data_IF_987003409361
#
_entry.id   IF_987003409361
#
_cell.length_a   1.000
_cell.length_b   1.000
_cell.length_c   1.000
_cell.angle_alpha   90.00
_cell.angle_beta   90.00
_cell.angle_gamma   90.00
#
_symmetry.space_group_name_H-M   'P 1'
#
loop_
_entity.id
_entity.type
_entity.pdbx_description
1 polymer ?
#
# COMPACT_ATOMS: atom_id res chain seq x y z
N UNK A 1 -7.36 -38.89 13.85
CA UNK A 1 -6.23 -37.11 13.01
C UNK A 1 -5.10 -37.63 13.39
N UNK A 2 -4.65 -37.42 12.06
CA UNK A 2 -2.96 -37.39 12.27
C UNK A 2 -2.66 -36.16 12.08
N UNK A 3 -1.07 -36.01 12.16
CA UNK A 3 -0.47 -34.85 11.94
C UNK A 3 -0.60 -34.01 10.77
N UNK A 4 -0.77 -34.75 9.49
CA UNK A 4 -0.95 -33.94 8.38
C UNK A 4 -2.17 -33.19 8.04
N UNK A 5 -3.68 -33.57 8.89
CA UNK A 5 -4.87 -33.45 8.52
C UNK A 5 -5.17 -32.66 9.75
N UNK A 6 -4.03 -32.30 11.17
CA UNK A 6 -4.34 -31.49 12.17
C UNK A 6 -3.32 -30.10 12.08
N UNK A 7 -2.51 -30.06 10.98
CA UNK A 7 -1.56 -28.90 10.60
C UNK A 7 -2.32 -27.63 10.16
N UNK A 8 -2.74 -28.12 8.65
CA UNK A 8 -3.70 -27.18 8.00
C UNK A 8 -4.82 -25.99 8.75
N UNK A 9 -4.87 -27.10 10.00
CA UNK A 9 -5.76 -26.03 10.65
C UNK A 9 -5.85 -25.70 12.07
N UNK A 10 -4.57 -25.56 12.74
CA UNK A 10 -4.22 -25.23 13.45
C UNK A 10 -4.36 -23.72 13.31
N UNK A 11 -4.27 -22.86 12.62
CA UNK A 11 -4.65 -21.16 12.00
C UNK A 11 -5.71 -20.89 12.29
N UNK A 12 -6.41 -21.82 11.78
CA UNK A 12 -7.96 -22.18 11.70
C UNK A 12 -8.76 -21.98 13.06
N UNK A 13 -8.46 -23.09 14.34
CA UNK A 13 -8.82 -23.28 15.50
C UNK A 13 -7.85 -22.06 16.13
N UNK A 14 -6.80 -21.30 15.90
CA UNK A 14 -6.85 -20.19 16.60
C UNK A 14 -7.28 -19.02 16.48
N UNK A 15 -7.82 -18.65 15.41
CA UNK A 15 -9.04 -18.00 14.72
C UNK A 15 -10.19 -18.09 15.01
N UNK A 16 -10.84 -19.26 16.10
CA UNK A 16 -12.30 -19.48 16.39
C UNK A 16 -13.07 -19.61 14.45
N UNK A 17 -12.09 -20.04 13.49
CA UNK A 17 -12.68 -20.31 12.24
C UNK A 17 -13.31 -21.51 11.91
N UNK A 18 -13.55 -22.42 12.81
CA UNK A 18 -13.36 -23.88 12.95
C UNK A 18 -14.98 -24.39 13.17
N UNK A 19 -15.53 -25.24 12.84
CA UNK A 19 -17.16 -25.55 13.54
C UNK A 19 -16.71 -26.52 14.70
N UNK A 20 -17.61 -26.67 15.92
CA UNK A 20 -17.26 -26.86 17.22
C UNK A 20 -17.06 -28.50 17.28
N UNK A 21 -17.44 -29.00 16.40
CA UNK A 21 -16.79 -30.63 16.05
C UNK A 21 -15.60 -30.81 15.71
N UNK A 22 -14.93 -29.97 14.63
CA UNK A 22 -13.62 -30.13 14.07
C UNK A 22 -12.78 -29.05 15.10
N UNK A 23 -12.44 -28.71 15.49
CA UNK A 23 -12.38 -27.57 16.41
C UNK A 23 -11.99 -28.76 17.87
N UNK A 24 -13.23 -29.21 18.51
CA UNK A 24 -12.87 -30.35 19.30
C UNK A 24 -11.59 -31.28 18.90
N UNK A 25 -11.94 -32.04 18.13
CA UNK A 25 -11.27 -32.75 16.97
C UNK A 25 -9.50 -32.23 17.16
N UNK A 26 -9.34 -31.07 17.03
CA UNK A 26 -7.79 -30.33 16.50
C UNK A 26 -7.49 -30.31 18.15
N UNK A 27 -8.44 -30.15 18.90
CA UNK A 27 -7.79 -29.85 20.42
C UNK A 27 -7.00 -31.42 20.93
N UNK A 28 -7.98 -32.30 20.71
CA UNK A 28 -7.92 -33.41 21.29
C UNK A 28 -6.61 -33.81 20.46
N UNK A 29 -6.18 -33.66 19.25
CA UNK A 29 -4.95 -34.04 18.38
C UNK A 29 -3.66 -32.76 19.28
N UNK A 30 -3.94 -31.97 19.66
CA UNK A 30 -2.93 -30.63 20.17
C UNK A 30 -2.37 -30.98 21.72
N UNK A 31 -3.41 -32.28 22.44
CA UNK A 31 -3.29 -32.57 23.47
C UNK A 31 -2.33 -33.77 23.49
N UNK A 32 -2.26 -34.44 22.46
CA UNK A 32 -1.65 -35.97 22.52
C UNK A 32 -0.47 -35.57 21.77
N UNK A 33 -0.24 -34.53 20.84
CA UNK A 33 0.62 -34.64 19.70
C UNK A 33 1.71 -32.83 20.43
N UNK A 34 3.12 -33.78 20.77
CA UNK A 34 4.14 -32.32 21.02
C UNK A 34 4.69 -31.47 19.78
N UNK A 35 4.25 -32.55 18.90
CA UNK A 35 4.60 -31.42 17.41
C UNK A 35 4.04 -30.46 17.40
N UNK A 36 2.66 -30.67 17.24
CA UNK A 36 1.37 -30.08 16.59
C UNK A 36 1.18 -28.79 17.91
N UNK A 37 1.61 -29.45 19.29
CA UNK A 37 1.53 -28.11 20.36
C UNK A 37 1.98 -27.38 20.17
N UNK A 38 3.60 -27.40 20.04
CA UNK A 38 4.37 -26.41 19.46
C UNK A 38 4.30 -25.74 18.44
N UNK A 39 3.69 -25.82 17.44
CA UNK A 39 3.43 -25.30 16.56
C UNK A 39 2.32 -24.72 16.74
N UNK A 40 0.92 -25.04 17.19
CA UNK A 40 -0.14 -24.26 17.45
C UNK A 40 -0.06 -23.28 19.12
N UNK A 41 1.24 -23.68 20.08
CA UNK A 41 1.67 -22.81 20.62
C UNK A 41 2.34 -21.41 19.93
N UNK A 42 3.37 -21.38 18.69
CA UNK A 42 3.86 -20.43 17.72
C UNK A 42 2.59 -19.58 17.24
N UNK A 43 1.48 -20.55 16.27
CA UNK A 43 0.34 -19.82 15.99
C UNK A 43 -0.09 -18.50 16.87
N UNK A 44 -0.51 -19.04 18.15
CA UNK A 44 -1.18 -18.41 19.40
C UNK A 44 -0.31 -17.26 19.81
N UNK A 45 1.21 -16.96 20.13
CA UNK A 45 1.98 -16.56 20.64
C UNK A 45 1.82 -14.88 19.05
N UNK A 46 2.37 -15.68 17.64
CA UNK A 46 1.73 -14.27 16.95
C UNK A 46 0.49 -13.89 17.02
N UNK A 47 -0.40 -14.61 17.23
CA UNK A 47 -1.89 -13.72 17.73
C UNK A 47 -1.94 -12.64 18.63
N UNK A 48 -1.12 -13.19 19.57
CA UNK A 48 -0.87 -12.81 21.01
C UNK A 48 -0.11 -11.21 20.87
N UNK A 49 0.96 -11.25 20.07
CA UNK A 49 1.90 -10.21 19.95
C UNK A 49 1.15 -9.60 18.93
N UNK A 50 0.33 -9.95 18.17
CA UNK A 50 -0.28 -8.98 17.07
C UNK A 50 -1.63 -8.07 17.43
N UNK A 51 -2.12 -8.73 18.84
CA UNK A 51 -3.08 -8.40 19.37
C UNK A 51 -2.74 -7.15 20.79
N UNK A 52 -1.43 -6.88 21.18
CA UNK A 52 -0.84 -6.76 22.09
C UNK A 52 0.23 -5.03 21.34
N UNK A 53 0.01 -5.30 20.23
CA UNK A 53 0.94 -4.21 19.09
C UNK A 53 0.18 -2.95 19.66
N UNK A 54 0.64 -1.63 19.28
CA UNK A 54 0.01 -0.06 19.63
C UNK A 54 -1.26 -0.19 18.86
N UNK A 55 -2.16 -0.44 18.97
CA UNK A 55 -3.48 -0.62 18.17
C UNK A 55 -3.83 1.37 18.52
N UNK A 56 -3.24 2.02 16.59
CA UNK A 56 -3.36 3.36 16.63
C UNK A 56 -5.50 3.34 16.72
N UNK A 57 -6.25 3.95 17.79
CA UNK A 57 -7.23 4.44 17.15
C UNK A 57 -7.60 5.33 16.52
N UNK A 58 -8.72 5.02 15.58
CA UNK A 58 -8.83 6.29 14.23
C UNK A 58 -9.61 7.03 15.62
N UNK A 59 -9.21 8.84 15.65
CA UNK A 59 -9.75 10.08 15.83
C UNK A 59 -11.27 9.66 15.27
N UNK A 60 -11.97 10.54 16.53
CA UNK A 60 -13.82 10.21 16.40
C UNK A 60 -14.11 11.73 15.12
N UNK A 61 -13.12 12.09 14.52
CA UNK A 61 -13.15 13.24 13.59
C UNK A 61 -12.98 12.27 12.38
N UNK A 62 -12.00 11.46 12.42
CA UNK A 62 -11.27 10.34 10.89
C UNK A 62 -12.91 9.07 11.08
N UNK A 63 -12.90 8.43 12.03
CA UNK A 63 -14.52 8.10 12.23
C UNK A 63 -15.33 9.00 11.51
N UNK A 64 -16.15 9.76 12.09
CA UNK A 64 -17.03 10.83 11.59
C UNK A 64 -16.91 10.85 9.80
N UNK A 65 -15.67 11.34 9.73
CA UNK A 65 -15.65 11.57 7.84
C UNK A 65 -16.29 9.80 6.99
N UNK A 66 -15.31 8.95 7.39
CA UNK A 66 -15.71 7.38 6.80
C UNK A 66 -17.17 7.26 6.77
N UNK A 67 -18.11 7.44 7.90
CA UNK A 67 -19.49 7.26 8.04
C UNK A 67 -20.35 8.24 7.34
N UNK A 68 -19.68 9.35 7.21
CA UNK A 68 -20.61 10.74 6.33
C UNK A 68 -20.24 10.04 4.44
N UNK A 69 -18.88 9.46 4.35
CA UNK A 69 -18.55 9.15 3.22
C UNK A 69 -19.06 8.01 2.69
N UNK A 70 -20.07 6.81 3.88
CA UNK A 70 -20.41 5.84 3.41
C UNK A 70 -21.85 5.48 2.60
N UNK A 71 -22.07 5.34 1.49
CA UNK A 71 -23.40 5.45 0.87
C UNK A 71 -24.31 4.62 1.79
N UNK A 72 -25.71 5.14 1.60
CA UNK A 72 -26.38 4.56 2.78
C UNK A 72 -26.63 3.60 2.17
N UNK A 73 -27.11 2.28 3.36
CA UNK A 73 -27.23 1.08 3.16
C UNK A 73 -28.13 1.40 3.29
N UNK A 74 -29.15 0.93 2.88
CA UNK A 74 -30.87 0.54 2.06
C UNK A 74 -30.95 -0.86 2.59
N UNK A 75 -30.68 -1.31 3.87
CA UNK A 75 -31.43 -2.54 4.22
C UNK A 75 -32.66 -2.33 3.75
N UNK A 76 -33.23 -3.61 3.09
CA UNK A 76 -34.44 -3.53 3.00
C UNK A 76 -35.30 -3.71 4.37
N UNK A 77 -35.76 -2.12 4.51
CA UNK A 77 -36.49 -2.24 5.67
C UNK A 77 -38.24 -2.91 5.69
N UNK A 78 -37.94 -4.08 6.01
CA UNK A 78 -38.90 -4.94 6.50
C UNK A 78 -40.02 -4.50 7.31
N UNK A 79 -40.67 -3.40 7.30
CA UNK A 79 -41.47 -2.91 7.87
C UNK A 79 -42.84 -3.51 8.47
N UNK A 80 -42.41 -4.15 9.20
CA UNK A 80 -43.49 -4.76 9.91
C UNK A 80 -44.60 -3.92 10.92
N UNK A 81 -45.59 -3.28 10.20
CA UNK A 81 -46.45 -1.97 10.33
C UNK A 81 -47.52 -2.67 11.57
N UNK A 82 -47.07 -2.55 12.60
CA UNK A 82 -48.21 -2.43 13.97
C UNK A 82 -48.57 -1.37 14.03
N UNK A 83 -50.12 -1.22 13.11
CA UNK A 83 -50.46 0.03 13.06
C UNK A 83 -51.15 0.01 15.00
N UNK A 84 -50.86 0.99 15.70
CA UNK A 84 -51.84 1.49 16.75
C UNK A 84 -52.77 2.96 15.91
N UNK A 85 -53.92 2.80 15.95
CA UNK A 85 -53.86 4.74 15.88
C UNK A 85 -54.34 4.96 17.33
N UNK A 86 -54.22 6.22 17.44
CA UNK A 86 -55.03 7.12 18.55
C UNK A 86 -54.30 8.50 18.15
N UNK A 87 -55.83 9.49 18.32
CA UNK A 87 -55.93 10.51 18.53
C UNK A 87 -55.02 12.12 17.78
N UNK A 88 -55.24 12.81 17.49
CA UNK A 88 -55.56 14.19 17.78
C UNK A 88 -54.44 15.44 16.86
N UNK A 89 -54.46 16.31 15.59
CA UNK A 89 -55.50 16.97 15.91
C UNK A 89 -54.92 18.36 15.76
N UNK A 90 -55.78 19.86 15.15
CA UNK A 90 -55.44 21.00 15.31
C UNK A 90 -54.26 21.48 14.22
N UNK A 91 -54.51 22.17 12.81
CA UNK A 91 -55.04 23.70 12.88
C UNK A 91 -54.09 24.64 13.61
N UNK A 92 -53.84 25.34 12.25
CA UNK A 92 -52.68 26.37 12.97
C UNK A 92 -52.23 27.44 11.49
N UNK A 93 -53.29 28.04 10.96
CA UNK A 93 -53.45 29.17 10.02
C UNK A 93 -52.63 29.96 10.30
N UNK A 94 -51.80 31.02 9.65
CA UNK A 94 -50.99 32.64 10.23
C UNK A 94 -49.65 31.98 10.13
N UNK A 95 -49.12 33.36 8.91
CA UNK A 95 -49.53 34.16 8.44
C UNK A 95 -48.52 35.08 7.46
N UNK A 96 -48.96 35.39 6.54
CA UNK A 96 -47.75 35.91 5.80
C UNK A 96 -46.94 37.38 6.18
N UNK A 97 -45.71 37.44 5.04
CA UNK A 97 -45.32 39.12 4.98
C UNK A 97 -44.53 38.33 3.82
N UNK A 98 -44.09 39.83 3.22
CA UNK A 98 -43.46 39.38 1.69
C UNK A 98 -44.12 38.79 0.58
N UNK A 99 -44.74 39.24 -0.91
CA UNK A 99 -44.00 40.70 -1.37
C UNK A 99 -43.27 40.31 -2.69
N UNK A 100 -44.37 39.90 -3.43
CA UNK A 100 -43.49 39.86 -4.79
C UNK A 100 -43.74 40.91 -5.52
N UNK A 101 -42.62 41.12 -6.26
CA UNK A 101 -42.53 42.46 -7.30
C UNK A 101 -42.62 41.87 -8.75
N UNK A 102 -43.77 41.98 -9.27
CA UNK A 102 -43.69 41.37 -11.23
C UNK A 102 -43.05 42.73 -11.59
N UNK A 103 -42.02 41.93 -12.94
CA UNK A 103 -41.11 43.09 -13.44
C UNK A 103 -40.44 41.93 -14.28
N UNK A 104 -40.96 41.72 -15.57
CA UNK A 104 -40.56 41.26 -16.34
C UNK A 104 -38.92 41.72 -16.88
N UNK A 105 -38.37 41.24 -16.96
CA UNK A 105 -36.86 40.52 -17.80
C UNK A 105 -36.17 39.66 -16.94
N UNK A 106 -36.88 38.61 -16.36
CA UNK A 106 -35.94 36.96 -16.02
C UNK A 106 -36.65 36.32 -16.87
N UNK A 107 -35.31 36.21 -18.13
CA UNK A 107 -36.09 35.35 -19.18
C UNK A 107 -34.38 34.86 -18.75
N UNK A 108 -32.99 34.97 -18.63
CA UNK A 108 -31.60 34.39 -19.10
C UNK A 108 -31.08 34.02 -18.19
N UNK A 109 -31.19 34.90 -16.92
CA UNK A 109 -30.16 35.23 -15.83
C UNK A 109 -29.99 33.78 -15.08
N UNK A 110 -31.00 33.09 -14.75
CA UNK A 110 -30.80 31.40 -13.85
C UNK A 110 -30.62 31.02 -15.19
N UNK A 111 -29.95 30.93 -16.25
CA UNK A 111 -30.25 29.83 -17.34
C UNK A 111 -28.11 29.81 -17.19
N UNK A 112 -27.89 31.38 -17.37
CA UNK A 112 -26.16 31.81 -17.13
C UNK A 112 -25.74 31.07 -15.54
N UNK A 113 -26.89 30.82 -14.66
CA UNK A 113 -25.94 30.97 -13.51
C UNK A 113 -25.59 29.51 -13.74
N UNK A 114 -26.82 28.53 -13.86
CA UNK A 114 -26.86 27.00 -14.12
C UNK A 114 -25.86 26.69 -15.31
N UNK A 115 -25.11 27.39 -15.87
CA UNK A 115 -24.01 27.04 -17.17
C UNK A 115 -22.90 27.14 -16.47
N UNK A 116 -22.27 28.36 -15.91
CA UNK A 116 -21.72 27.92 -15.00
C UNK A 116 -21.49 26.90 -13.71
N UNK A 117 -22.55 27.25 -13.37
CA UNK A 117 -22.33 25.87 -11.89
C UNK A 117 -22.47 24.46 -13.11
N UNK A 118 -22.60 24.28 -14.21
CA UNK A 118 -22.29 23.11 -14.67
C UNK A 118 -20.97 23.18 -14.78
N UNK A 119 -20.24 23.92 -16.18
CA UNK A 119 -18.91 24.24 -16.33
C UNK A 119 -17.86 24.16 -15.09
N UNK A 120 -18.40 24.48 -13.64
CA UNK A 120 -17.70 24.90 -12.59
C UNK A 120 -17.50 22.79 -12.10
N UNK A 121 -18.58 22.11 -12.23
CA UNK A 121 -19.15 20.69 -11.79
C UNK A 121 -18.21 19.96 -12.66
N UNK A 122 -18.24 20.67 -14.18
CA UNK A 122 -17.55 19.40 -15.06
C UNK A 122 -15.88 19.89 -14.92
N UNK A 123 -15.62 21.16 -14.59
CA UNK A 123 -14.04 21.40 -14.43
C UNK A 123 -14.02 20.51 -13.06
N UNK A 124 -14.31 20.87 -11.94
CA UNK A 124 -14.18 20.09 -10.83
C UNK A 124 -13.88 18.74 -11.20
N UNK A 125 -14.62 17.52 -11.80
CA UNK A 125 -15.16 16.09 -12.45
C UNK A 125 -13.62 15.86 -12.95
N UNK A 126 -13.63 16.87 -14.15
CA UNK A 126 -12.21 16.73 -15.31
C UNK A 126 -10.86 16.71 -14.54
N UNK A 127 -10.76 17.85 -13.02
CA UNK A 127 -9.50 17.86 -12.49
C UNK A 127 -9.41 16.82 -11.90
N UNK A 128 -10.89 16.24 -11.25
CA UNK A 128 -10.36 15.03 -9.83
C UNK A 128 -10.06 13.91 -10.77
N UNK A 129 -10.75 13.61 -11.99
CA UNK A 129 -10.02 12.54 -12.91
C UNK A 129 -9.11 12.14 -13.33
N UNK A 130 -8.48 13.30 -13.70
CA UNK A 130 -6.96 14.16 -14.33
C UNK A 130 -6.46 13.87 -12.77
N UNK A 131 -6.56 13.73 -11.53
CA UNK A 131 -5.33 13.62 -10.57
C UNK A 131 -4.68 12.43 -10.58
N UNK A 132 -2.79 12.53 -10.82
CA UNK A 132 -2.75 11.33 -11.51
C UNK A 132 -2.86 10.90 -9.61
N UNK A 133 -3.01 9.58 -9.90
CA UNK A 133 -2.93 8.49 -8.57
C UNK A 133 -1.67 9.16 -7.66
N UNK A 134 -2.18 9.24 -6.40
CA UNK A 134 -1.24 9.80 -5.43
C UNK A 134 -0.41 8.88 -5.22
N UNK A 135 0.65 9.15 -5.38
CA UNK A 135 2.49 7.91 -5.00
C UNK A 135 2.44 7.84 -3.29
N UNK A 136 1.58 9.01 -2.63
CA UNK A 136 1.71 8.78 -1.18
C UNK A 136 1.52 7.67 -0.77
N UNK A 137 0.56 6.93 -1.34
CA UNK A 137 0.34 5.35 -0.35
C UNK A 137 1.29 4.47 -0.54
N UNK A 138 1.71 4.62 -2.03
CA UNK A 138 2.89 3.17 -2.35
C UNK A 138 4.58 3.97 -1.67
N UNK A 139 4.45 5.51 -1.62
CA UNK A 139 5.46 5.69 -0.59
C UNK A 139 5.75 5.56 1.04
N UNK A 140 4.76 5.55 1.51
CA UNK A 140 4.13 4.87 2.97
C UNK A 140 4.65 3.50 2.61
N UNK A 141 4.12 2.95 2.14
CA UNK A 141 4.78 1.32 2.07
C UNK A 141 5.93 0.82 1.18
N UNK A 142 6.66 1.53 0.95
CA UNK A 142 8.17 1.63 0.62
C UNK A 142 8.81 2.09 1.51
N UNK A 143 8.51 3.00 2.53
CA UNK A 143 9.03 3.69 3.72
C UNK A 143 9.01 2.49 5.04
N UNK A 144 7.62 1.95 4.97
CA UNK A 144 6.96 0.99 5.86
C UNK A 144 7.75 -0.53 5.56
N UNK A 145 8.26 -0.99 4.45
CA UNK A 145 9.37 -1.78 4.36
C UNK A 145 10.16 -2.03 4.54
N UNK A 146 11.29 -0.77 4.11
CA UNK A 146 12.75 -0.61 4.31
C UNK A 146 12.83 -0.64 6.22
N UNK A 147 11.78 0.13 7.28
CA UNK A 147 12.04 0.26 8.21
C UNK A 147 11.57 -1.15 8.79
N UNK A 148 10.72 -2.05 8.63
CA UNK A 148 10.57 -3.19 8.37
C UNK A 148 11.99 -4.18 8.67
N UNK A 149 12.50 -4.09 7.36
CA UNK A 149 13.71 -4.96 6.76
C UNK A 149 15.04 -4.60 8.04
N UNK A 150 15.45 -3.40 8.54
CA UNK A 150 16.05 -2.99 9.12
C UNK A 150 15.50 -3.46 10.43
N UNK A 151 14.52 -3.47 11.08
CA UNK A 151 14.40 -3.42 12.31
C UNK A 151 14.27 -5.08 12.48
N UNK A 152 13.54 -6.31 11.82
CA UNK A 152 14.10 -7.15 12.19
C UNK A 152 14.90 -8.26 11.98
N UNK A 153 16.14 -7.15 11.64
CA UNK A 153 17.40 -8.13 10.59
C UNK A 153 17.15 -9.06 9.44
N UNK A 154 16.51 -8.35 8.78
CA UNK A 154 16.14 -9.87 7.37
C UNK A 154 16.21 -8.47 6.46
N UNK A 155 17.13 -7.48 6.43
CA UNK A 155 17.67 -6.16 5.43
C UNK A 155 18.26 -7.60 3.85
N UNK A 156 18.55 -8.67 4.21
CA UNK A 156 19.29 -9.59 3.23
C UNK A 156 18.50 -10.90 3.21
N UNK A 157 17.81 -11.75 2.24
CA UNK A 157 17.58 -12.95 2.12
C UNK A 157 18.52 -13.75 1.10
N UNK A 158 19.61 -12.89 0.66
CA UNK A 158 20.65 -13.44 -0.09
C UNK A 158 21.92 -12.89 0.10
N UNK A 159 22.69 -13.31 1.02
CA UNK A 159 24.09 -12.20 1.33
C UNK A 159 25.10 -12.48 0.07
N UNK A 160 25.03 -11.61 -0.52
CA UNK A 160 26.21 -11.55 -2.13
C UNK A 160 26.62 -10.30 -2.35
N UNK A 161 27.66 -10.03 -2.20
CA UNK A 161 28.59 -8.73 -2.44
C UNK A 161 28.18 -9.07 -4.60
N UNK A 162 28.66 -10.36 -4.82
CA UNK A 162 28.75 -10.90 -6.78
C UNK A 162 27.73 -11.06 -6.87
N UNK A 163 26.96 -9.90 -7.92
CA UNK A 163 25.87 -9.91 -8.85
C UNK A 163 25.36 -11.38 -9.66
N UNK A 164 26.23 -12.43 -9.71
CA UNK A 164 26.49 -13.55 -10.68
C UNK A 164 25.79 -14.52 -9.25
N UNK A 165 25.71 -14.54 -8.07
CA UNK A 165 24.79 -14.80 -6.92
C UNK A 165 23.27 -14.34 -6.53
N UNK A 166 23.32 -13.12 -7.07
CA UNK A 166 22.02 -12.34 -6.64
C UNK A 166 21.17 -12.76 -8.01
N UNK A 167 21.83 -12.21 -8.98
CA UNK A 167 20.74 -12.46 -10.08
C UNK A 167 19.89 -13.84 -10.30
N UNK A 168 20.68 -15.17 -10.27
CA UNK A 168 20.18 -16.31 -10.25
C UNK A 168 18.92 -16.66 -8.88
N UNK A 169 19.32 -15.60 -7.92
CA UNK A 169 18.56 -16.06 -6.68
C UNK A 169 16.85 -16.07 -6.86
N UNK A 170 16.59 -14.93 -8.05
CA UNK A 170 15.40 -13.94 -8.29
C UNK A 170 14.97 -14.70 -9.15
N UNK A 171 15.36 -15.76 -9.96
CA UNK A 171 15.17 -16.42 -11.49
C UNK A 171 14.11 -17.50 -10.38
N UNK A 172 13.09 -17.28 -10.76
CA UNK A 172 11.67 -18.21 -10.03
C UNK A 172 10.82 -17.97 -9.05
N UNK A 173 11.40 -16.44 -8.56
CA UNK A 173 10.56 -16.02 -7.35
C UNK A 173 10.19 -14.32 -7.88
N UNK A 174 10.12 -14.14 -8.89
CA UNK A 174 9.92 -13.06 -9.90
C UNK A 174 9.47 -13.19 -10.76
N UNK A 175 8.30 -12.27 -11.53
CA UNK A 175 8.21 -12.65 -13.32
C UNK A 175 9.06 -11.60 -14.08
N UNK A 176 10.25 -10.96 -13.67
CA UNK A 176 11.47 -10.54 -13.84
C UNK A 176 12.24 -10.47 -13.79
N UNK A 177 13.34 -10.26 -14.35
CA UNK A 177 14.77 -10.35 -13.58
C UNK A 177 15.45 -8.51 -13.59
N UNK A 178 15.88 -7.87 -12.35
CA UNK A 178 16.13 -6.97 -11.73
C UNK A 178 17.62 -7.00 -12.12
N UNK A 179 17.89 -5.80 -13.00
CA UNK A 179 19.27 -5.41 -13.14
C UNK A 179 20.16 -5.07 -11.66
N UNK A 180 21.56 -5.59 -11.77
CA UNK A 180 21.82 -5.85 -10.25
C UNK A 180 23.48 -5.59 -11.02
N UNK A 181 23.85 -4.33 -10.17
CA UNK A 181 25.20 -3.76 -11.03
C UNK A 181 26.10 -3.81 -9.59
N UNK A 182 27.23 -4.01 -9.49
CA UNK A 182 28.62 -3.18 -8.64
C UNK A 182 28.94 -2.29 -9.02
N UNK A 183 28.41 -1.10 -7.72
CA UNK A 183 28.86 0.35 -7.68
C UNK A 183 29.95 0.45 -6.39
N UNK A 184 30.95 -0.71 -6.12
CA UNK A 184 31.51 -0.86 -4.69
C UNK A 184 32.57 0.27 -5.22
N UNK A 185 33.10 0.73 -6.77
CA UNK A 185 34.17 1.71 -7.25
C UNK A 185 33.81 3.13 -7.10
N UNK A 186 32.41 2.93 -6.86
CA UNK A 186 31.71 4.27 -6.42
C UNK A 186 31.25 4.98 -5.29
N UNK A 187 31.90 3.50 -4.36
CA UNK A 187 31.18 3.77 -3.09
C UNK A 187 30.18 3.50 -2.28
N UNK A 188 29.37 2.94 -3.11
CA UNK A 188 27.71 1.87 -3.04
C UNK A 188 28.27 0.38 -3.37
N UNK A 189 28.46 -0.42 -2.17
CA UNK A 189 28.78 -1.71 -1.96
C UNK A 189 27.69 -2.46 -1.87
N UNK A 190 27.51 -3.18 -3.44
CA UNK A 190 26.01 -4.25 -2.77
C UNK A 190 26.12 -4.91 -1.78
N UNK A 191 25.03 -5.61 -0.89
CA UNK A 191 25.66 -6.39 0.54
C UNK A 191 24.78 -7.64 -0.08
N UNK A 192 23.71 -7.27 -0.75
CA UNK A 192 22.44 -8.70 -1.36
C UNK A 192 21.59 -8.33 -1.84
N UNK A 193 20.51 -8.91 -1.85
CA UNK A 193 18.81 -8.70 -2.41
C UNK A 193 18.02 -9.29 -1.05
N UNK A 194 16.77 -9.11 -1.49
CA UNK A 194 15.63 -9.14 -0.75
C UNK A 194 14.48 -9.73 -1.65
N UNK A 195 13.44 -10.15 -1.62
CA UNK A 195 12.16 -10.41 -1.97
C UNK A 195 10.97 -9.28 -0.91
N UNK A 196 10.54 -8.42 -1.46
CA UNK A 196 9.44 -7.94 -0.82
C UNK A 196 7.88 -7.57 -1.17
N UNK A 197 7.17 -7.24 -0.92
CA UNK A 197 6.21 -7.35 -1.31
C UNK A 197 5.35 -5.75 -0.97
N UNK A 198 5.04 -5.14 -2.52
CA UNK A 198 5.03 -3.77 -2.32
C UNK A 198 3.93 -3.13 -3.20
N UNK A 199 3.11 -2.01 -3.04
CA UNK A 199 1.88 -2.36 -3.99
C UNK A 199 1.44 -3.06 -4.71
N UNK A 200 0.73 -4.07 -3.64
CA UNK A 200 0.00 -4.99 -4.72
C UNK A 200 1.21 -6.24 -5.21
N UNK A 201 2.41 -5.83 -5.40
CA UNK A 201 3.32 -6.80 -6.11
C UNK A 201 4.18 -7.61 -5.55
N UNK A 202 5.36 -8.38 -6.32
CA UNK A 202 6.68 -9.00 -5.80
C UNK A 202 7.61 -7.89 -6.02
N UNK A 203 8.53 -7.42 -5.43
CA UNK A 203 9.63 -6.36 -5.40
C UNK A 203 10.96 -7.11 -5.42
N UNK A 204 11.33 -6.79 -6.54
CA UNK A 204 12.94 -7.07 -6.00
C UNK A 204 13.39 -5.84 -5.18
N UNK A 205 14.13 -5.94 -4.08
CA UNK A 205 14.90 -5.26 -2.82
C UNK A 205 16.69 -5.76 -3.12
N UNK A 206 17.06 -4.91 -4.03
CA UNK A 206 18.82 -4.80 -3.66
C UNK A 206 18.97 -4.01 -2.61
N UNK A 207 20.00 -4.76 -1.81
CA UNK A 207 20.72 -3.66 -0.60
C UNK A 207 21.78 -3.24 -0.85
N UNK A 208 22.16 -2.02 -1.20
CA UNK A 208 23.78 -1.61 -0.71
C UNK A 208 24.26 -0.47 0.43
N UNK A 209 25.18 -1.23 1.11
CA UNK A 209 25.39 -0.05 1.93
C UNK A 209 26.68 1.10 1.23
N UNK A 210 26.44 2.77 1.83
CA UNK A 210 26.87 3.94 1.64
C UNK A 210 27.27 3.91 3.16
N UNK A 211 29.15 4.03 2.86
CA UNK A 211 29.38 4.34 4.26
C UNK A 211 28.97 3.31 5.84
N UNK A 212 28.00 4.28 6.29
CA UNK A 212 27.17 3.61 7.42
C UNK A 212 25.78 3.18 7.53
N UNK A 213 25.52 3.92 6.41
CA UNK A 213 24.08 3.96 6.04
C UNK A 213 23.62 2.69 4.91
N UNK A 214 22.24 2.09 5.42
CA UNK A 214 21.57 1.15 4.37
C UNK A 214 20.47 1.67 3.08
N UNK A 215 20.59 1.34 2.63
CA UNK A 215 20.19 2.08 0.87
C UNK A 215 19.70 0.78 0.44
N UNK A 216 17.96 0.84 0.42
CA UNK A 216 17.73 -0.04 -0.39
C UNK A 216 16.82 0.07 -1.64
N UNK A 217 17.28 -0.36 -2.71
CA UNK A 217 16.85 -0.06 -4.09
C UNK A 217 15.84 -1.30 -4.20
N UNK A 218 14.29 -0.68 -4.81
CA UNK A 218 13.45 -1.73 -4.92
C UNK A 218 13.17 -1.13 -6.86
N UNK A 219 13.25 -2.24 -7.52
CA UNK A 219 13.26 -2.07 -8.68
C UNK A 219 11.68 -3.13 -9.56
N UNK A 220 11.20 -2.40 -9.88
CA UNK A 220 10.23 -3.27 -10.67
C UNK A 220 9.60 -2.93 -11.95
N UNK A 221 9.09 -3.49 -12.93
CA UNK A 221 8.90 -3.49 -14.41
C UNK A 221 7.62 -2.03 -14.46
N UNK A 222 7.57 -1.42 -15.06
CA UNK A 222 6.78 0.01 -15.42
C UNK A 222 5.05 -0.60 -16.02
N UNK A 223 4.11 -0.30 -14.94
CA UNK A 223 2.91 -0.67 -15.54
C UNK A 223 2.06 0.49 -16.72
N UNK A 224 3.27 1.16 -16.19
CA UNK A 224 2.07 2.56 -17.55
C UNK A 224 3.33 3.15 -18.00
N UNK A 225 3.74 3.04 -18.94
CA UNK A 225 4.40 3.91 -19.99
C UNK A 225 4.18 5.36 -20.08
N UNK A 226 2.99 5.57 -20.25
CA UNK A 226 1.96 6.78 -20.49
C UNK A 226 1.67 7.81 -19.64
N UNK A 227 2.03 7.21 -18.14
CA UNK A 227 1.81 8.48 -16.85
C UNK A 227 3.32 8.61 -17.00
N UNK A 228 3.51 9.97 -17.70
CA UNK A 228 4.79 11.27 -17.19
C UNK A 228 4.69 11.48 -15.85
N UNK A 229 5.69 10.50 -15.23
CA UNK A 229 6.22 10.69 -13.49
C UNK A 229 7.14 11.44 -13.11
N UNK A 230 7.79 12.67 -13.13
CA UNK A 230 9.35 12.75 -13.29
C UNK A 230 10.02 12.12 -12.38
N UNK A 231 11.09 12.23 -11.98
CA UNK A 231 11.98 11.50 -11.58
C UNK A 231 12.09 12.76 -10.32
N UNK A 232 11.77 12.40 -9.32
CA UNK A 232 11.34 13.25 -7.56
C UNK A 232 12.27 12.86 -7.41
N UNK A 233 12.34 13.47 -6.35
CA UNK A 233 13.36 12.77 -4.76
C UNK A 233 12.18 13.90 -3.57
N UNK A 234 12.04 12.91 -2.80
CA UNK A 234 10.93 12.86 -1.39
C UNK A 234 11.52 12.89 -0.03
N UNK A 235 11.44 13.04 0.51
CA UNK A 235 11.83 13.42 2.16
C UNK A 235 10.41 12.51 2.98
N UNK A 236 10.70 11.59 3.58
CA UNK A 236 9.66 10.93 4.69
C UNK A 236 9.59 10.38 5.46
N UNK A 237 9.37 11.23 6.80
CA UNK A 237 9.63 10.11 7.80
C UNK A 237 11.12 10.13 8.48
N UNK A 238 11.82 11.68 8.07
CA UNK A 238 13.28 11.34 8.08
C UNK A 238 14.10 10.39 6.96
N UNK A 239 13.16 9.64 6.18
CA UNK A 239 14.24 8.87 5.02
C UNK A 239 13.82 9.39 3.74
N UNK A 240 15.34 9.55 2.84
CA UNK A 240 15.42 10.27 1.92
C UNK A 240 15.13 8.93 1.07
N UNK A 241 14.07 9.24 -0.52
CA UNK A 241 13.25 8.85 -1.45
C UNK A 241 13.86 9.39 -2.49
N UNK A 242 14.44 8.64 -3.83
CA UNK A 242 14.59 9.24 -4.75
C UNK A 242 13.57 8.06 -6.02
N UNK A 243 13.18 8.47 -6.60
CA UNK A 243 12.53 7.50 -8.11
C UNK A 243 13.14 8.03 -9.55
N UNK A 244 13.42 7.35 -10.15
CA UNK A 244 13.71 7.63 -11.36
C UNK A 244 13.13 6.15 -12.58
N UNK A 245 12.84 6.41 -13.87
CA UNK A 245 12.89 5.29 -14.53
C UNK A 245 14.17 4.97 -15.57
N UNK A 246 14.17 3.59 -15.74
CA UNK A 246 15.49 3.51 -16.48
C UNK A 246 15.14 2.23 -17.08
N UNK A 247 15.63 1.94 -18.46
CA UNK A 247 15.64 0.37 -19.38
C UNK A 247 13.79 -0.46 -19.01
N UNK A 248 13.05 0.64 -19.05
CA UNK A 248 11.49 -0.63 -18.97
C UNK A 248 11.50 -0.36 -17.13
N UNK A 249 11.88 -0.12 -16.42
CA UNK A 249 11.87 -0.39 -14.98
C UNK A 249 11.68 0.92 -14.12
N UNK A 250 10.98 0.73 -13.26
CA UNK A 250 10.36 2.15 -12.04
C UNK A 250 11.30 1.16 -11.04
N UNK A 251 12.60 2.64 -10.67
CA UNK A 251 13.86 2.62 -9.65
C UNK A 251 13.16 3.25 -8.49
N UNK A 252 13.07 2.73 -6.99
CA UNK A 252 12.83 3.35 -5.92
C UNK A 252 13.91 3.20 -4.82
N UNK A 253 15.18 4.29 -4.72
CA UNK A 253 15.60 4.14 -4.02
C UNK A 253 15.40 5.11 -1.99
N UNK A 254 15.87 4.23 -1.42
CA UNK A 254 15.42 4.47 0.41
C UNK A 254 16.70 4.32 0.76
N UNK A 255 16.95 5.46 1.52
CA UNK A 255 17.89 4.88 2.72
C UNK A 255 18.09 6.81 3.71
N UNK A 256 18.19 6.67 5.14
CA UNK A 256 18.57 7.15 6.16
C UNK A 256 19.53 8.36 5.84
N UNK A 257 20.13 8.44 5.01
CA UNK A 257 21.35 9.47 4.23
C UNK A 257 20.76 10.59 3.68
N UNK A 258 21.44 11.61 3.39
CA UNK A 258 20.87 12.81 2.99
C UNK A 258 20.85 12.54 1.46
N UNK A 259 19.83 13.44 1.50
CA UNK A 259 19.20 13.18 -0.68
C UNK A 259 20.31 13.25 -1.48
N UNK A 260 21.72 13.78 -1.29
CA UNK A 260 22.86 13.85 -2.35
C UNK A 260 23.17 12.91 -2.46
N UNK A 261 23.19 11.69 -1.49
CA UNK A 261 23.62 10.34 -1.61
C UNK A 261 22.61 9.62 -2.68
N UNK A 262 21.46 9.91 -2.57
CA UNK A 262 20.44 9.30 -3.78
C UNK A 262 21.03 10.18 -4.91
N UNK A 263 21.00 10.80 -5.64
CA UNK A 263 21.56 11.86 -6.20
C UNK A 263 23.03 10.88 -7.22
N UNK A 264 24.07 10.95 -6.18
CA UNK A 264 25.00 10.30 -6.34
C UNK A 264 25.03 8.80 -6.85
N UNK A 265 23.91 8.42 -6.11
CA UNK A 265 23.86 6.50 -6.19
C UNK A 265 23.32 6.55 -7.50
N UNK A 266 22.02 7.34 -8.01
CA UNK A 266 21.72 7.27 -9.48
C UNK A 266 22.37 7.62 -10.76
N UNK A 267 23.61 8.54 -10.45
CA UNK A 267 24.14 8.99 -11.69
C UNK A 267 25.20 7.13 -11.87
N UNK A 268 25.86 7.01 -10.32
CA UNK A 268 26.69 6.07 -10.61
C UNK A 268 25.70 4.74 -11.11
N UNK A 269 25.09 4.31 -10.92
CA UNK A 269 24.26 3.32 -11.32
C UNK A 269 23.60 3.76 -13.08
N UNK A 270 23.30 4.61 -13.06
CA UNK A 270 23.22 4.79 -14.91
C UNK A 270 23.94 4.65 -15.71
N UNK A 271 25.11 5.11 -15.12
CA UNK A 271 26.47 4.72 -16.23
C UNK A 271 26.99 3.67 -15.84
N UNK A 272 26.46 2.62 -14.78
CA UNK A 272 26.94 1.33 -15.39
C UNK A 272 26.08 0.39 -15.93
N UNK A 273 24.67 0.91 -15.77
CA UNK A 273 23.28 0.57 -17.03
C UNK A 273 23.74 0.89 -18.02
N UNK A 274 24.10 2.02 -18.57
CA UNK A 274 24.44 2.63 -19.86
C UNK A 274 25.91 1.78 -20.40
N UNK A 275 26.78 1.91 -19.31
CA UNK A 275 27.90 1.77 -19.90
C UNK A 275 28.31 -0.02 -20.53
N UNK A 276 27.91 -0.64 -19.91
CA UNK A 276 27.74 -1.90 -20.14
C UNK A 276 27.39 -2.40 -21.67
N UNK A 277 26.62 -1.64 -22.31
CA UNK A 277 26.37 -1.87 -23.40
C UNK A 277 27.43 -1.65 -24.77
N UNK A 278 28.69 -1.26 -24.11
CA UNK A 278 29.23 -0.74 -25.74
C UNK A 278 31.08 -2.18 -25.12
N UNK A 279 30.39 -3.02 -24.67
CA UNK A 279 31.26 -4.17 -24.66
C UNK A 279 31.60 -5.42 -25.24
N UNK A 280 30.80 -5.73 -26.11
CA UNK A 280 30.56 -6.48 -27.59
C UNK A 280 30.67 -6.02 -28.60
N UNK A 281 31.46 -6.29 -29.22
CA UNK A 281 32.38 -5.86 -30.39
C UNK A 281 32.90 -7.40 -30.83
N UNK A 282 31.89 -8.21 -31.43
CA UNK A 282 32.52 -9.48 -32.11
C UNK A 282 34.28 -9.05 -33.16
N UNK A 283 35.35 -9.35 -33.03
CA UNK A 283 36.72 -8.96 -33.89
C UNK A 283 35.89 -10.64 -34.84
#
# INVERSE_FOLDING_TARGET
MDCKEARPLLDASADCELSAADDRRVQQHIDGCQACRREAGIVRAVSRNVRQANYHRASDALRARIVADLPPTSLPQRRRRWRFPLFGGARGLGGGIFGAPAGDTVGAGWLATLLIALCAVVAGVTLTLRRPADAGPLVDELVASHVRAQLSGREIDVVSSDQHTVKPWFNGRLDYAPPVEDLAASGFTLVGGRLDYVGHRRVAVLTYHYRKHVLDVYVFPETDPGAESPASTVVRDGYSLARWRDDGMVWWAITDAAPDSLAAFKVALNARLHGGARGEMPG
#
